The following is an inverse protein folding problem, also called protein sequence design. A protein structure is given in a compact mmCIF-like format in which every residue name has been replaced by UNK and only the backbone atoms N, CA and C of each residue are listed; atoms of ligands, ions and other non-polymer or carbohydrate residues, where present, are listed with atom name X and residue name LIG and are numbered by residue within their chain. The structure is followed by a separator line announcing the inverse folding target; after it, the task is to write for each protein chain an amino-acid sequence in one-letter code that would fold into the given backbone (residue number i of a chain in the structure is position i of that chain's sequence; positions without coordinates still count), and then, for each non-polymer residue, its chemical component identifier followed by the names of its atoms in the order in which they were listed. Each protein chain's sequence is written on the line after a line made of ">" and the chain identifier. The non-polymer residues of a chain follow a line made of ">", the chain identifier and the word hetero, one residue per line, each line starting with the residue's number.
data_IF_808843582749
#
_entry.id   IF_808843582749
#
_cell.length_a   1.000
_cell.length_b   1.000
_cell.length_c   1.000
_cell.angle_alpha   90.00
_cell.angle_beta   90.00
_cell.angle_gamma   90.00
#
_symmetry.space_group_name_H-M   'P 1'
#
loop_
_entity.id
_entity.type
_entity.pdbx_description
1 polymer ?
#
# COMPACT_ATOMS: atom_id res chain seq x y z
N UNK A 1 12.10 24.51 0.08
CA UNK A 1 11.52 23.78 1.12
C UNK A 1 11.53 22.36 1.69
N UNK A 2 12.39 22.21 2.73
CA UNK A 2 12.27 20.48 3.26
C UNK A 2 11.47 20.78 3.96
N UNK A 3 10.26 20.01 3.43
CA UNK A 3 9.23 19.60 4.43
C UNK A 3 10.00 18.45 5.72
N UNK A 4 9.76 19.17 6.74
CA UNK A 4 9.97 18.34 7.86
C UNK A 4 9.17 16.96 8.34
N UNK A 5 9.41 16.09 8.85
CA UNK A 5 8.67 14.99 9.25
C UNK A 5 7.00 15.28 10.16
N UNK A 6 6.18 15.26 9.84
CA UNK A 6 4.88 16.09 10.17
C UNK A 6 3.95 14.86 11.11
N UNK A 7 5.19 14.20 11.66
CA UNK A 7 4.92 12.87 13.02
C UNK A 7 4.92 13.69 14.28
N UNK A 8 5.65 14.75 14.51
CA UNK A 8 5.72 16.15 15.82
C UNK A 8 6.30 15.63 16.80
N UNK A 9 6.71 14.38 16.78
CA UNK A 9 7.88 13.42 17.64
C UNK A 9 9.02 13.24 17.62
N UNK A 10 9.96 13.14 18.10
CA UNK A 10 11.18 12.54 18.18
C UNK A 10 11.64 10.99 17.96
N UNK A 11 12.43 10.76 16.86
CA UNK A 11 12.60 9.40 17.11
C UNK A 11 13.22 9.06 18.14
N UNK A 12 13.06 8.10 18.93
CA UNK A 12 13.96 7.83 20.34
C UNK A 12 14.42 6.15 19.60
N UNK A 13 15.53 6.20 20.63
CA UNK A 13 16.38 4.58 20.86
C UNK A 13 15.30 3.34 21.20
N UNK A 14 14.24 3.84 21.73
CA UNK A 14 13.40 2.75 21.86
C UNK A 14 11.97 2.34 21.15
N UNK A 15 12.14 3.30 19.71
CA UNK A 15 11.38 3.08 19.07
C UNK A 15 9.72 3.38 18.92
N UNK A 16 8.79 2.76 18.45
CA UNK A 16 7.73 2.47 18.58
C UNK A 16 6.82 1.27 19.42
N UNK A 17 6.49 1.93 20.37
CA UNK A 17 5.03 0.51 20.72
C UNK A 17 4.13 0.00 19.93
N UNK A 18 4.65 -0.82 19.42
CA UNK A 18 3.80 -2.08 18.67
C UNK A 18 2.59 -2.77 19.21
N UNK A 19 2.42 -2.44 20.40
CA UNK A 19 1.12 -2.75 21.07
C UNK A 19 0.03 -2.01 20.30
N UNK A 20 -0.76 -2.58 19.24
CA UNK A 20 -2.33 -1.41 18.52
C UNK A 20 -3.19 -2.74 19.31
N UNK A 21 -3.77 -1.94 19.59
CA UNK A 21 -5.05 -2.07 20.47
C UNK A 21 -5.92 -2.24 19.77
N UNK A 22 -7.04 -3.03 19.61
CA UNK A 22 -8.09 -3.58 18.79
C UNK A 22 -8.71 -2.30 17.87
N UNK A 23 -9.25 -1.65 18.48
CA UNK A 23 -9.59 0.15 18.05
C UNK A 23 -8.71 -0.05 16.86
N UNK A 24 -7.54 0.54 17.30
CA UNK A 24 -6.59 1.20 15.83
C UNK A 24 -6.51 -0.20 14.92
N UNK A 25 -6.43 -0.95 15.46
CA UNK A 25 -6.58 -2.59 13.92
C UNK A 25 -7.67 -2.83 12.87
N UNK A 26 -9.07 -2.22 13.65
CA UNK A 26 -10.03 -2.18 12.77
C UNK A 26 -9.96 -0.53 12.19
N UNK A 27 -9.59 0.39 12.74
CA UNK A 27 -9.38 1.60 12.04
C UNK A 27 -8.30 1.36 10.39
N UNK A 28 -7.45 0.67 11.07
CA UNK A 28 -6.38 0.38 10.00
C UNK A 28 -6.87 -0.43 8.79
N UNK A 29 -7.29 -1.71 9.07
CA UNK A 29 -7.93 -2.54 8.62
C UNK A 29 -9.24 -1.92 7.62
N UNK A 30 -10.19 -0.98 7.89
CA UNK A 30 -10.99 -0.33 7.62
C UNK A 30 -10.46 0.74 6.83
N UNK A 31 -9.13 1.17 6.71
CA UNK A 31 -8.64 2.53 5.68
C UNK A 31 -7.91 1.19 4.46
N UNK A 32 -7.49 0.07 4.99
CA UNK A 32 -7.11 -1.00 3.81
C UNK A 32 -7.36 -1.15 3.14
N UNK A 33 -9.01 -1.72 3.46
CA UNK A 33 -9.86 -2.07 2.04
C UNK A 33 -9.84 -1.23 1.07
N UNK A 34 -9.61 0.03 1.15
CA UNK A 34 -9.89 0.38 -0.27
C UNK A 34 -8.20 1.26 -0.51
N UNK A 35 -7.40 1.20 0.49
CA UNK A 35 -6.11 1.85 0.31
C UNK A 35 -5.73 0.99 -0.93
N UNK A 36 -4.98 -0.23 -0.45
CA UNK A 36 -4.68 -1.39 -1.20
C UNK A 36 -5.14 -1.80 -2.67
N UNK A 37 -6.34 -1.59 -2.51
CA UNK A 37 -6.70 -1.88 -3.83
C UNK A 37 -6.45 -0.58 -4.67
N UNK A 38 -6.85 0.18 -4.36
CA UNK A 38 -6.24 1.28 -5.34
C UNK A 38 -4.76 1.38 -5.42
N UNK A 39 -3.88 0.99 -4.36
CA UNK A 39 -1.91 1.00 -4.32
C UNK A 39 -1.89 -0.22 -5.69
N UNK A 40 -2.80 -1.06 -5.64
CA UNK A 40 -2.97 -1.73 -7.28
C UNK A 40 -3.25 -1.20 -8.28
N UNK A 41 -4.52 -0.83 -8.40
CA UNK A 41 -4.60 -0.40 -9.38
C UNK A 41 -4.06 0.72 -10.18
N UNK A 42 -3.61 1.64 -9.35
CA UNK A 42 -2.27 2.42 -9.73
C UNK A 42 -0.97 2.19 -9.97
N UNK A 43 -0.56 1.47 -9.37
CA UNK A 43 0.63 0.28 -9.75
C UNK A 43 -0.04 -0.43 -11.53
N UNK A 44 -0.57 -0.88 -11.80
CA UNK A 44 -1.12 -1.58 -12.75
C UNK A 44 -1.15 -0.29 -13.64
N UNK A 45 -1.61 0.90 -13.73
CA UNK A 45 -1.73 1.99 -14.69
C UNK A 45 -0.60 2.63 -15.16
N UNK A 46 0.44 2.30 -14.00
CA UNK A 46 1.90 3.06 -13.93
C UNK A 46 2.65 2.10 -15.04
N UNK A 47 2.49 1.06 -14.76
CA UNK A 47 3.06 -0.26 -15.54
C UNK A 47 2.79 -0.33 -17.14
N UNK A 48 1.38 -0.08 -17.23
CA UNK A 48 1.57 0.30 -18.71
C UNK A 48 1.50 1.47 -19.04
N UNK A 49 1.92 2.59 -18.51
CA UNK A 49 2.40 4.29 -19.23
C UNK A 49 1.38 4.85 -19.21
N UNK A 50 -0.35 4.04 -18.73
CA UNK A 50 -1.50 5.07 -18.64
C UNK A 50 -1.24 6.30 -17.61
N UNK A 51 -1.79 8.14 -18.16
CA UNK A 51 -1.69 8.69 -17.24
C UNK A 51 -3.13 8.33 -16.28
N UNK A 52 -3.96 8.03 -16.39
CA UNK A 52 -5.24 7.84 -15.60
C UNK A 52 -4.78 6.29 -14.98
N UNK A 53 -5.15 6.73 -13.54
CA UNK A 53 -5.69 5.24 -12.74
C UNK A 53 -7.27 5.23 -12.60
N UNK A 54 -8.16 4.13 -13.04
CA UNK A 54 -9.53 4.32 -13.12
C UNK A 54 -9.67 2.94 -12.34
N UNK A 55 -10.48 2.67 -11.32
CA UNK A 55 -10.82 1.54 -10.49
C UNK A 55 -12.23 2.01 -9.49
N UNK A 56 -13.01 0.70 -10.03
CA UNK A 56 -13.87 0.37 -9.52
C UNK A 56 -13.98 -0.06 -7.72
N UNK A 57 -14.75 0.64 -6.72
CA UNK A 57 -14.26 0.43 -5.44
C UNK A 57 -15.36 0.66 -4.64
N UNK A 58 -15.70 -0.36 -3.85
CA UNK A 58 -17.14 0.03 -3.17
C UNK A 58 -18.22 0.51 -4.02
N UNK A 59 -18.52 -0.32 -5.36
CA UNK A 59 -19.49 -0.04 -6.04
C UNK A 59 -19.15 1.46 -6.76
N UNK A 60 -18.13 1.95 -6.61
CA UNK A 60 -18.39 3.62 -7.38
C UNK A 60 -17.07 3.70 -8.15
N UNK A 61 -16.65 3.80 -9.04
CA UNK A 61 -15.77 4.24 -10.00
C UNK A 61 -14.89 5.71 -9.35
N UNK A 62 -13.69 5.55 -9.25
CA UNK A 62 -12.71 6.37 -8.74
C UNK A 62 -11.68 6.47 -10.22
N UNK A 63 -11.33 7.68 -10.43
CA UNK A 63 -10.47 8.13 -11.27
C UNK A 63 -9.40 9.47 -11.10
N UNK A 64 -8.24 9.05 -10.82
CA UNK A 64 -7.08 10.04 -10.57
C UNK A 64 -5.66 9.87 -11.70
N UNK A 65 -5.13 10.99 -11.74
CA UNK A 65 -3.68 10.70 -12.34
C UNK A 65 -2.80 9.52 -11.96
N UNK A 66 -2.05 8.74 -12.79
CA UNK A 66 -1.20 7.97 -12.44
C UNK A 66 -0.04 8.25 -11.27
N UNK A 67 0.22 7.94 -10.36
CA UNK A 67 0.91 8.10 -9.27
C UNK A 67 2.49 7.24 -9.55
N UNK A 68 3.55 7.37 -10.17
CA UNK A 68 4.66 6.50 -10.26
C UNK A 68 5.01 6.12 -8.35
N UNK A 69 5.36 7.18 -7.63
CA UNK A 69 6.12 7.08 -6.70
C UNK A 69 4.87 6.01 -5.24
N UNK A 70 3.88 6.47 -5.52
CA UNK A 70 2.59 5.59 -4.90
C UNK A 70 3.07 3.65 -5.03
N UNK A 71 3.38 3.77 -6.75
CA UNK A 71 3.33 2.21 -7.52
C UNK A 71 4.80 2.01 -6.47
N UNK A 72 5.97 2.44 -6.37
CA UNK A 72 7.52 2.46 -5.45
C UNK A 72 6.71 2.05 -3.98
N UNK A 73 5.99 2.72 -3.44
CA UNK A 73 5.63 2.28 -2.14
C UNK A 73 4.86 1.00 -1.58
N UNK A 74 4.28 0.56 -3.12
CA UNK A 74 3.35 -0.69 -2.83
C UNK A 74 4.34 -1.70 -2.95
N UNK A 75 5.29 -1.32 -3.92
CA UNK A 75 6.52 -2.76 -3.93
C UNK A 75 6.97 -2.61 -2.79
N UNK A 76 7.29 -1.56 -2.08
CA UNK A 76 8.15 -1.57 -0.74
C UNK A 76 7.95 -2.34 0.48
N UNK A 77 6.16 -2.26 0.74
CA UNK A 77 5.20 -2.39 1.80
C UNK A 77 5.13 -4.03 1.17
N UNK A 78 4.89 -4.28 0.15
CA UNK A 78 4.44 -6.13 -0.06
C UNK A 78 6.08 -6.70 0.22
N UNK A 79 7.28 -5.61 -0.09
CA UNK A 79 8.56 -6.50 0.52
C UNK A 79 8.54 -6.78 1.94
N UNK A 80 8.41 -5.68 2.61
CA UNK A 80 8.67 -5.85 3.94
C UNK A 80 7.89 -6.63 4.54
N UNK A 81 6.16 -6.96 4.43
CA UNK A 81 5.37 -7.80 4.84
C UNK A 81 5.92 -9.10 4.06
N UNK A 82 6.61 -9.73 3.49
CA UNK A 82 6.86 -10.81 2.94
C UNK A 82 8.15 -10.84 3.74
N UNK A 83 9.27 -10.35 3.99
CA UNK A 83 10.24 -10.27 4.94
C UNK A 83 9.72 -10.64 6.23
N UNK A 84 8.79 -9.97 6.86
CA UNK A 84 8.08 -10.08 7.81
C UNK A 84 7.55 -11.28 8.37
N UNK A 85 6.51 -11.82 7.29
CA UNK A 85 5.92 -13.27 7.53
C UNK A 85 6.45 -14.23 6.46
N UNK A 86 7.91 -15.29 7.26
CA UNK A 86 8.55 -16.23 6.59
C UNK A 86 7.74 -17.30 5.67
N UNK A 87 6.55 -17.30 5.81
CA UNK A 87 5.93 -18.48 5.03
C UNK A 87 5.57 -18.17 3.22
N UNK A 88 6.54 -18.58 2.58
CA UNK A 88 6.51 -18.88 1.41
C UNK A 88 5.31 -18.32 0.26
N UNK A 89 3.94 -18.97 0.78
CA UNK A 89 3.20 -19.53 0.16
C UNK A 89 1.94 -17.79 0.07
N UNK A 90 1.97 -17.15 1.49
CA UNK A 90 1.74 -16.07 1.22
C UNK A 90 2.13 -14.27 0.12
N UNK A 91 3.65 -14.86 0.44
CA UNK A 91 4.75 -13.93 -0.69
C UNK A 91 4.19 -14.43 -2.26
N UNK A 92 3.86 -15.70 -2.36
CA UNK A 92 3.94 -15.95 -3.33
C UNK A 92 1.94 -15.50 -4.32
N UNK A 93 1.67 -15.62 -3.47
CA UNK A 93 0.14 -15.51 -3.64
C UNK A 93 -0.27 -13.63 -4.02
N UNK A 94 0.73 -12.77 -3.00
CA UNK A 94 0.61 -11.23 -2.91
C UNK A 94 1.62 -10.83 -4.44
N UNK A 95 2.49 -11.48 -5.30
CA UNK A 95 3.39 -11.06 -5.75
C UNK A 95 2.56 -11.58 -6.76
N UNK A 96 1.69 -13.06 -7.26
CA UNK A 96 1.00 -13.56 -7.78
C UNK A 96 0.10 -12.51 -8.61
N UNK A 97 -1.11 -12.16 -7.31
CA UNK A 97 -1.94 -11.56 -7.65
C UNK A 97 -1.48 -9.62 -7.90
N UNK A 98 -0.24 -9.57 -7.63
CA UNK A 98 0.20 -8.10 -8.39
C UNK A 98 0.73 -8.61 -9.77
N UNK A 99 0.87 -9.22 -10.45
CA UNK A 99 1.62 -9.56 -11.28
C UNK A 99 0.44 -9.66 -12.53
N UNK A 100 -0.22 -10.88 -12.20
CA UNK A 100 -1.44 -11.14 -12.45
C UNK A 100 -2.49 -10.25 -13.24
N UNK A 101 -2.74 -9.34 -12.69
CA UNK A 101 -3.65 -7.92 -12.42
C UNK A 101 -2.76 -6.83 -13.58
N UNK A 102 -1.45 -7.38 -13.71
CA UNK A 102 -0.93 -6.45 -14.75
C UNK A 102 -0.37 -6.91 -15.76
N UNK A 103 -1.14 -8.29 -16.43
CA UNK A 103 -0.95 -8.73 -17.81
C UNK A 103 -2.37 -8.42 -18.28
#
# INVERSE_FOLDING_TARGET
>A
MFMEDMSGMDVTDVGWDIRISPTLKAILAEAGRFYAPWMVANAAAVAQGAKEVRATLEGKLFVASSFPYQAKCLLVAVSVICLSYRSNFCCYLLLFCLFYFLL
#
